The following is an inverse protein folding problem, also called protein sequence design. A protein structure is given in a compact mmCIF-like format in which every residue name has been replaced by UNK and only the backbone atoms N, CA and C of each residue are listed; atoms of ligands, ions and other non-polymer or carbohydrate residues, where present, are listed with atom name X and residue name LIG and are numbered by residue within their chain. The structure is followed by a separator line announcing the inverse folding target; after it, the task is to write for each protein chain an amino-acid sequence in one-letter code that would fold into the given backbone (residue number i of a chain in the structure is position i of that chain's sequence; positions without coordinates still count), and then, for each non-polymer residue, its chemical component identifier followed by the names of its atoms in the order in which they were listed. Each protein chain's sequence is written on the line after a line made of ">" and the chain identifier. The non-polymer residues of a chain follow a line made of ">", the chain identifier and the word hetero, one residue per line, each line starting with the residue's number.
data_IF_351881034284
#
_entry.id   IF_351881034284
#
_cell.length_a   1.000
_cell.length_b   1.000
_cell.length_c   1.000
_cell.angle_alpha   90.00
_cell.angle_beta   90.00
_cell.angle_gamma   90.00
#
_symmetry.space_group_name_H-M   'P 1'
#
loop_
_entity.id
_entity.type
_entity.pdbx_description
1 polymer ?
#
# COMPACT_ATOMS: atom_id res chain seq x y z
N UNK A 1 3.05 13.60 -34.92
CA UNK A 1 4.20 13.11 -34.19
C UNK A 1 4.42 12.19 -33.24
N UNK A 2 5.21 11.13 -33.50
CA UNK A 2 5.76 10.37 -32.23
C UNK A 2 5.83 10.83 -30.91
N UNK A 3 5.13 9.28 -30.06
CA UNK A 3 4.82 10.25 -28.75
C UNK A 3 5.76 10.05 -27.59
N UNK A 4 7.10 9.94 -28.45
CA UNK A 4 8.59 9.70 -27.47
C UNK A 4 8.94 11.52 -28.11
N UNK A 5 8.63 12.02 -28.87
CA UNK A 5 9.06 13.58 -29.23
C UNK A 5 8.14 14.34 -28.39
N UNK A 6 7.44 14.39 -27.92
CA UNK A 6 6.39 15.14 -26.98
C UNK A 6 7.18 15.09 -25.44
N UNK A 7 7.62 16.01 -25.03
CA UNK A 7 7.91 16.42 -23.26
C UNK A 7 6.89 15.83 -22.07
N UNK A 8 7.31 15.19 -21.51
CA UNK A 8 6.50 14.89 -20.07
C UNK A 8 6.11 15.70 -19.03
N UNK A 9 5.23 16.52 -18.63
CA UNK A 9 5.17 17.54 -17.70
C UNK A 9 4.99 17.25 -16.48
N UNK A 10 3.24 16.97 -16.67
CA UNK A 10 3.31 16.21 -15.19
C UNK A 10 2.21 14.77 -15.25
N UNK A 11 2.51 14.40 -16.28
CA UNK A 11 1.84 12.94 -16.68
C UNK A 11 3.14 11.79 -15.64
N UNK A 12 2.14 11.15 -14.80
CA UNK A 12 2.88 10.00 -14.10
C UNK A 12 2.06 8.56 -14.33
N UNK A 13 2.21 7.59 -14.06
CA UNK A 13 2.29 6.31 -13.79
C UNK A 13 1.68 6.13 -12.63
N UNK A 14 0.57 6.13 -12.53
CA UNK A 14 0.45 5.35 -10.73
C UNK A 14 0.69 4.89 -10.69
N UNK A 15 0.28 3.95 -9.26
CA UNK A 15 0.45 2.46 -8.72
C UNK A 15 -0.98 2.51 -9.11
N UNK A 16 -1.08 1.01 -10.21
CA UNK A 16 -2.56 -0.33 -10.44
C UNK A 16 -2.96 -0.56 -8.95
N UNK A 17 -3.97 0.10 -8.49
CA UNK A 17 -5.02 -0.45 -8.01
C UNK A 17 -5.84 -0.72 -8.25
N UNK A 18 -7.26 -1.31 -7.60
CA UNK A 18 -8.86 -1.20 -7.88
C UNK A 18 -9.03 -0.03 -8.37
N UNK A 19 -9.13 1.10 -8.21
CA UNK A 19 -9.80 2.51 -8.52
C UNK A 19 -9.15 2.66 -10.03
N UNK A 20 -7.73 2.36 -10.10
CA UNK A 20 -7.24 2.55 -11.40
C UNK A 20 -7.51 1.66 -12.55
N UNK A 21 -7.28 -0.13 -11.81
CA UNK A 21 -7.85 -0.97 -12.63
C UNK A 21 -9.44 -0.51 -13.73
N UNK A 22 -10.45 0.47 -13.26
CA UNK A 22 -11.31 0.95 -13.63
C UNK A 22 -11.30 1.99 -14.33
N UNK A 23 -10.06 3.06 -14.26
CA UNK A 23 -9.75 4.28 -14.89
C UNK A 23 -10.13 3.82 -16.26
N UNK A 24 -10.41 4.86 -17.04
CA UNK A 24 -10.28 4.97 -18.42
C UNK A 24 -9.07 6.04 -19.01
N UNK A 25 -8.39 5.99 -18.55
CA UNK A 25 -7.18 6.67 -18.68
C UNK A 25 -5.99 5.95 -17.57
N UNK A 26 -4.88 5.53 -17.88
CA UNK A 26 -3.80 4.77 -17.33
C UNK A 26 -2.59 5.58 -16.61
N UNK A 27 -3.00 7.04 -17.00
CA UNK A 27 -2.04 8.42 -16.63
C UNK A 27 -2.84 8.78 -15.90
N UNK A 28 -2.15 9.57 -14.93
CA UNK A 28 -2.53 10.91 -13.78
C UNK A 28 -1.94 12.18 -14.95
N UNK A 29 -2.30 13.15 -14.96
CA UNK A 29 -2.12 14.10 -15.55
C UNK A 29 -2.91 14.64 -16.78
N UNK A 30 -2.58 15.29 -17.39
CA UNK A 30 -2.83 15.88 -18.20
C UNK A 30 -2.42 16.13 -19.97
N UNK A 31 -1.36 15.72 -19.69
CA UNK A 31 -0.58 15.66 -20.96
C UNK A 31 -0.58 14.43 -22.00
N UNK A 32 -1.19 13.42 -21.35
CA UNK A 32 -1.23 12.13 -22.15
C UNK A 32 -2.54 11.32 -21.97
N UNK A 33 -3.05 10.38 -22.62
CA UNK A 33 -4.36 10.28 -22.71
C UNK A 33 -3.56 8.69 -23.25
N UNK A 34 -4.05 7.87 -22.41
CA UNK A 34 -3.73 6.20 -23.33
C UNK A 34 -4.84 5.92 -23.87
N UNK A 35 -4.44 4.95 -25.65
CA UNK A 35 -5.41 4.83 -25.90
C UNK A 35 -6.42 3.87 -25.18
N UNK A 36 -7.26 3.54 -25.08
CA UNK A 36 -8.39 2.94 -24.28
C UNK A 36 -9.18 1.69 -25.04
N UNK A 37 -8.93 0.82 -25.44
CA UNK A 37 -9.91 0.04 -25.96
C UNK A 37 -9.67 -1.21 -25.24
N UNK A 38 -10.39 -1.83 -23.85
CA UNK A 38 -10.36 -2.25 -22.96
C UNK A 38 -11.94 -2.97 -22.22
N UNK A 39 -11.48 -3.92 -21.72
CA UNK A 39 -12.76 -4.13 -20.66
C UNK A 39 -12.14 -4.82 -19.27
N UNK A 40 -12.45 -3.76 -18.26
CA UNK A 40 -11.89 -4.46 -16.99
C UNK A 40 -13.23 -4.93 -16.04
N UNK A 41 -12.54 -6.28 -15.53
CA UNK A 41 -13.62 -7.20 -14.53
C UNK A 41 -12.63 -7.16 -13.17
N UNK A 42 -13.71 -6.91 -12.53
CA UNK A 42 -13.56 -7.56 -10.85
C UNK A 42 -14.16 -8.03 -10.27
N UNK A 43 -14.10 -9.21 -9.06
CA UNK A 43 -15.13 -9.75 -8.23
C UNK A 43 -14.66 -8.92 -6.49
N UNK A 44 -15.88 -8.98 -6.07
CA UNK A 44 -15.96 -8.11 -4.59
C UNK A 44 -16.89 -9.18 -3.97
N UNK A 45 -16.23 -9.94 -3.17
CA UNK A 45 -16.82 -10.63 -2.07
C UNK A 45 -17.08 -10.09 -0.84
N UNK A 46 -18.04 -9.24 0.42
CA UNK A 46 -17.93 -9.07 1.47
C UNK A 46 -18.69 -9.94 2.48
N UNK A 47 -18.11 -9.93 3.45
CA UNK A 47 -19.13 -10.67 4.36
C UNK A 47 -19.01 -10.10 5.86
N UNK A 48 -20.77 -10.27 6.66
CA UNK A 48 -20.98 -9.97 7.28
C UNK A 48 -21.59 -10.30 8.50
N UNK A 49 -20.88 -9.83 9.57
CA UNK A 49 -21.24 -10.42 10.93
C UNK A 49 -22.90 -10.56 11.00
N UNK A 50 -23.64 -11.49 11.39
CA UNK A 50 -25.45 -11.35 11.23
C UNK A 50 -25.70 -10.93 12.25
N UNK A 51 -25.34 -10.87 13.75
CA UNK A 51 -25.16 -9.99 14.91
C UNK A 51 -25.72 -8.26 14.62
N UNK A 52 -24.39 -7.92 14.17
CA UNK A 52 -23.62 -6.84 14.25
C UNK A 52 -24.20 -6.11 13.00
N UNK A 53 -24.22 -6.18 11.92
CA UNK A 53 -24.17 -6.26 10.57
C UNK A 53 -22.71 -6.04 10.43
N UNK A 54 -21.93 -5.73 10.87
CA UNK A 54 -20.36 -5.35 11.04
C UNK A 54 -20.07 -5.92 10.06
N UNK A 55 -19.17 -5.24 8.73
CA UNK A 55 -18.52 -5.91 8.19
C UNK A 55 -17.21 -6.31 8.25
N UNK A 56 -16.98 -8.08 8.49
CA UNK A 56 -15.67 -8.54 9.21
C UNK A 56 -14.74 -9.04 7.89
N UNK A 57 -14.89 -9.48 6.68
CA UNK A 57 -14.16 -9.34 5.46
C UNK A 57 -14.75 -8.65 4.07
N UNK A 58 -13.81 -8.01 3.50
CA UNK A 58 -14.10 -7.71 2.29
C UNK A 58 -12.81 -8.53 1.28
N UNK A 59 -13.08 -8.82 0.13
CA UNK A 59 -11.94 -8.94 -0.55
C UNK A 59 -12.42 -9.25 -2.32
N UNK A 60 -11.47 -8.13 -2.72
CA UNK A 60 -11.60 -7.82 -4.05
C UNK A 60 -10.40 -8.06 -4.97
N UNK A 61 -10.78 -9.26 -6.84
CA UNK A 61 -9.88 -9.24 -6.93
C UNK A 61 -10.05 -8.44 -8.58
N UNK A 62 -9.33 -8.32 -9.21
CA UNK A 62 -9.64 -7.55 -10.98
C UNK A 62 -8.68 -7.57 -11.89
N UNK A 63 -9.29 -7.60 -13.26
CA UNK A 63 -7.99 -7.54 -14.13
C UNK A 63 -8.88 -6.60 -15.45
N UNK A 64 -7.70 -5.85 -16.32
CA UNK A 64 -8.01 -5.29 -17.32
C UNK A 64 -7.67 -6.14 -18.73
N UNK A 65 -8.24 -6.14 -19.39
CA UNK A 65 -8.18 -6.72 -20.76
C UNK A 65 -8.10 -6.23 -21.88
N UNK A 66 -7.18 -5.79 -22.82
CA UNK A 66 -6.61 -4.64 -23.65
C UNK A 66 -7.22 -5.82 -24.95
N UNK A 67 -8.03 -4.98 -25.86
CA UNK A 67 -8.34 -5.32 -27.31
C UNK A 67 -7.28 -4.86 -27.98
N UNK A 68 -6.58 -4.02 -27.79
CA UNK A 68 -5.43 -3.54 -28.76
C UNK A 68 -4.29 -3.33 -27.99
N UNK A 69 -2.97 -3.08 -29.10
CA UNK A 69 -1.86 -2.84 -28.32
C UNK A 69 -1.90 -1.30 -27.44
N UNK A 70 -0.92 -1.27 -26.58
CA UNK A 70 -0.71 0.34 -25.97
C UNK A 70 0.39 0.75 -26.92
N UNK A 71 0.07 2.00 -27.19
CA UNK A 71 0.52 2.81 -28.23
C UNK A 71 1.17 4.05 -27.58
N UNK A 72 1.06 4.75 -26.71
CA UNK A 72 0.79 5.39 -25.48
C UNK A 72 1.82 4.87 -24.32
N UNK A 73 2.95 5.67 -24.47
CA UNK A 73 4.08 4.94 -22.86
C UNK A 73 4.50 6.44 -22.75
N UNK A 74 5.25 6.75 -21.23
CA UNK A 74 6.16 7.32 -20.95
C UNK A 74 7.88 6.67 -21.48
N UNK A 75 8.43 8.29 -21.69
CA UNK A 75 9.98 7.59 -21.50
C UNK A 75 10.70 6.68 -20.73
N UNK A 76 11.16 5.44 -21.66
CA UNK A 76 11.57 4.28 -20.34
C UNK A 76 10.87 3.56 -19.78
N UNK A 77 9.62 4.01 -20.43
CA UNK A 77 8.49 2.92 -20.04
C UNK A 77 8.31 1.33 -20.77
N UNK A 78 9.07 0.11 -20.22
CA UNK A 78 9.36 -1.07 -20.79
C UNK A 78 8.00 -1.31 -21.74
N UNK A 79 7.80 -1.53 -23.28
CA UNK A 79 6.43 -2.04 -23.72
C UNK A 79 5.87 -3.45 -23.11
N UNK A 80 4.61 -3.00 -22.60
CA UNK A 80 3.93 -4.30 -22.21
C UNK A 80 3.55 -5.39 -23.29
N UNK A 81 3.67 -6.57 -22.69
CA UNK A 81 4.26 -7.94 -23.46
C UNK A 81 2.49 -8.43 -22.95
N UNK A 82 1.82 -8.81 -23.91
CA UNK A 82 0.22 -9.70 -23.75
C UNK A 82 -0.77 -8.17 -23.59
N UNK A 83 -1.75 -8.85 -23.73
CA UNK A 83 -3.22 -8.54 -23.82
C UNK A 83 -4.02 -8.05 -22.35
N UNK A 84 -3.17 -8.24 -21.56
CA UNK A 84 -4.02 -8.06 -19.54
C UNK A 84 -2.92 -7.29 -19.16
N UNK A 85 -3.56 -6.87 -18.30
CA UNK A 85 -3.27 -5.88 -17.25
C UNK A 85 -2.13 -6.76 -15.97
N UNK A 86 -1.76 -6.27 -15.08
CA UNK A 86 -1.62 -6.94 -14.19
C UNK A 86 -2.91 -7.56 -12.84
N UNK A 87 -2.42 -8.57 -12.43
CA UNK A 87 -3.80 -8.72 -11.47
C UNK A 87 -3.99 -8.09 -10.37
N UNK A 88 -4.73 -7.52 -9.71
CA UNK A 88 -4.34 -6.87 -8.57
C UNK A 88 -6.09 -7.37 -7.80
N UNK A 89 -5.47 -7.79 -6.70
CA UNK A 89 -6.11 -8.33 -5.61
C UNK A 89 -5.67 -7.87 -4.00
N UNK A 90 -6.70 -7.48 -3.44
CA UNK A 90 -6.95 -6.48 -1.76
C UNK A 90 -7.80 -7.97 -0.99
N UNK A 91 -7.71 -7.86 0.33
CA UNK A 91 -8.49 -7.97 1.15
C UNK A 91 -8.41 -7.43 2.36
N UNK A 92 -9.61 -6.76 3.53
CA UNK A 92 -9.20 -6.55 4.47
C UNK A 92 -10.63 -7.41 5.50
N UNK A 93 -9.46 -7.66 6.25
CA UNK A 93 -9.92 -8.78 7.45
C UNK A 93 -10.13 -7.67 8.55
N UNK A 94 -11.22 -7.62 9.74
CA UNK A 94 -10.97 -7.45 10.87
C UNK A 94 -11.98 -8.44 11.63
N UNK A 95 -10.67 -9.13 12.44
CA UNK A 95 -10.63 -10.54 12.85
C UNK A 95 -10.70 -10.29 14.44
N UNK A 96 -11.69 -10.70 15.38
CA UNK A 96 -12.10 -10.54 16.52
C UNK A 96 -12.10 -8.91 16.51
N UNK A 97 -13.08 -8.35 16.80
CA UNK A 97 -12.85 -6.79 17.49
C UNK A 97 -11.53 -5.99 17.30
N UNK A 98 -10.42 -6.98 17.62
CA UNK A 98 -8.67 -6.18 18.11
C UNK A 98 -8.08 -6.33 17.00
N UNK A 99 -7.85 -6.60 15.92
CA UNK A 99 -7.01 -7.10 15.38
C UNK A 99 -8.13 -6.84 13.81
N UNK A 100 -6.66 -6.01 12.90
CA UNK A 100 -7.24 -5.45 11.11
C UNK A 100 -6.09 -5.76 10.53
N UNK A 101 -6.75 -6.82 9.28
CA UNK A 101 -5.33 -7.58 8.13
C UNK A 101 -5.61 -6.78 6.78
N UNK A 102 -4.99 -5.91 6.24
CA UNK A 102 -5.20 -5.52 5.12
C UNK A 102 -3.94 -5.88 4.28
N UNK A 103 -4.29 -6.29 3.02
CA UNK A 103 -3.35 -7.07 1.77
C UNK A 103 -3.80 -6.85 0.83
N UNK A 104 -2.61 -6.14 0.13
CA UNK A 104 -2.08 -5.77 -1.47
C UNK A 104 -1.54 -6.54 -2.45
N UNK A 105 -2.18 -7.36 -3.40
CA UNK A 105 -1.47 -7.69 -4.18
C UNK A 105 -1.24 -7.18 -5.71
N UNK A 106 -0.36 -6.90 -6.35
CA UNK A 106 0.17 -6.68 -7.82
C UNK A 106 0.45 -8.03 -8.51
N UNK A 107 0.37 -8.68 -9.18
CA UNK A 107 0.93 -10.17 -9.66
C UNK A 107 1.08 -10.01 -11.47
N UNK A 108 1.84 -9.81 -11.80
CA UNK A 108 2.16 -9.96 -13.17
C UNK A 108 1.74 -11.08 -13.97
N UNK A 109 1.28 -11.99 -14.67
CA UNK A 109 0.72 -13.31 -15.12
C UNK A 109 1.95 -13.53 -16.03
N UNK A 110 2.35 -12.49 -16.79
CA UNK A 110 3.77 -12.66 -18.05
C UNK A 110 4.50 -13.70 -17.61
N UNK A 111 5.05 -12.24 -16.32
CA UNK A 111 6.37 -13.04 -15.72
C UNK A 111 6.34 -13.36 -14.89
N UNK A 112 4.86 -14.38 -14.20
CA UNK A 112 4.99 -14.96 -13.12
C UNK A 112 5.73 -14.71 -11.55
N UNK A 113 5.23 -12.97 -11.68
CA UNK A 113 6.25 -12.25 -10.40
C UNK A 113 5.24 -11.50 -9.54
N UNK A 114 5.73 -11.16 -8.61
CA UNK A 114 4.79 -10.07 -7.72
C UNK A 114 5.26 -8.63 -8.09
N UNK A 115 4.89 -7.75 -8.71
CA UNK A 115 5.06 -6.47 -9.18
C UNK A 115 5.07 -5.86 -6.97
N UNK A 116 4.26 -5.46 -6.56
CA UNK A 116 4.08 -5.16 -5.47
C UNK A 116 3.43 -6.28 -4.52
N UNK A 117 3.83 -6.18 -3.34
CA UNK A 117 2.66 -6.90 -2.46
C UNK A 117 3.14 -6.00 -1.12
N UNK A 118 1.82 -5.99 -0.44
CA UNK A 118 1.70 -5.26 0.89
C UNK A 118 1.24 -5.78 1.80
N UNK A 119 1.59 -5.87 3.03
CA UNK A 119 0.75 -6.71 4.27
C UNK A 119 0.80 -5.65 5.52
N UNK A 120 -0.15 -5.16 5.95
CA UNK A 120 -0.22 -4.86 7.24
C UNK A 120 -1.33 -5.68 8.77
N UNK A 121 -0.92 -5.43 9.57
CA UNK A 121 -1.43 -6.35 10.39
C UNK A 121 -1.34 -4.88 11.53
N UNK A 122 -2.87 -4.64 11.97
CA UNK A 122 -3.23 -3.86 13.77
C UNK A 122 -3.68 -4.64 14.64
N UNK A 123 -3.19 -4.87 15.88
CA UNK A 123 -3.29 -5.36 16.99
C UNK A 123 -3.80 -3.95 17.88
N UNK A 124 -5.09 -4.26 17.97
CA UNK A 124 -5.88 -3.07 18.85
C UNK A 124 -6.79 -3.31 19.68
N UNK A 125 -6.80 -3.81 20.73
CA UNK A 125 -7.43 -4.55 21.95
C UNK A 125 -8.16 -3.45 22.90
N UNK A 126 -7.61 -2.15 23.17
CA UNK A 126 -8.15 -1.29 23.50
C UNK A 126 -7.86 0.56 22.67
N UNK A 127 -8.74 1.48 22.83
CA UNK A 127 -7.97 2.63 22.71
C UNK A 127 -6.67 3.27 23.13
N UNK A 128 -6.28 2.61 24.38
CA UNK A 128 -4.50 3.25 24.54
C UNK A 128 -3.26 2.09 23.98
N UNK A 129 -3.67 0.90 23.46
CA UNK A 129 -2.58 -0.10 23.14
C UNK A 129 -2.96 -0.47 21.19
N UNK A 130 -1.72 -0.31 20.93
CA UNK A 130 -2.10 -0.88 19.31
C UNK A 130 -0.35 -1.18 18.97
N UNK A 131 -0.63 -2.16 18.47
CA UNK A 131 0.78 -2.95 17.54
C UNK A 131 0.47 -2.34 15.96
N UNK A 132 1.08 -2.42 15.24
CA UNK A 132 1.14 -2.22 13.78
C UNK A 132 2.15 -2.86 13.21
N UNK A 133 2.38 -3.98 12.60
CA UNK A 133 3.40 -4.33 11.93
C UNK A 133 2.74 -4.49 10.23
N UNK A 134 4.04 -4.06 9.57
CA UNK A 134 3.75 -3.58 8.14
C UNK A 134 5.05 -4.39 7.21
N UNK A 135 4.50 -4.90 6.02
CA UNK A 135 5.61 -5.25 4.94
C UNK A 135 5.20 -4.78 3.51
N UNK A 136 5.96 -4.48 2.82
CA UNK A 136 6.07 -3.77 1.70
C UNK A 136 7.19 -3.96 0.72
N UNK A 137 6.81 -4.75 -0.90
CA UNK A 137 7.22 -4.77 -1.53
C UNK A 137 6.94 -3.95 -2.87
N UNK A 138 8.00 -3.32 -3.51
CA UNK A 138 7.83 -2.87 -4.74
C UNK A 138 9.17 -3.15 -5.57
N UNK A 139 8.65 -4.25 -6.81
CA UNK A 139 9.56 -4.70 -7.44
C UNK A 139 10.38 -3.59 -7.47
N UNK A 140 12.19 -4.22 -7.58
CA UNK A 140 12.97 -3.13 -7.87
C UNK A 140 13.44 -1.68 -7.51
N UNK A 141 12.59 -1.58 -6.61
CA UNK A 141 12.18 0.01 -6.08
C UNK A 141 12.82 -0.05 -4.39
N UNK A 142 12.03 -1.00 -4.02
CA UNK A 142 11.87 -1.19 -2.11
C UNK A 142 11.16 -2.78 -1.46
N UNK A 143 12.29 -3.10 -0.76
CA UNK A 143 11.49 -3.94 0.02
C UNK A 143 11.70 -3.33 1.57
N UNK A 144 10.39 -3.42 2.34
CA UNK A 144 10.62 -2.88 3.55
C UNK A 144 9.65 -3.36 4.98
N UNK A 145 9.98 -3.96 6.19
CA UNK A 145 9.36 -3.96 7.12
C UNK A 145 9.60 -3.08 8.43
N UNK A 146 8.12 -2.52 8.17
CA UNK A 146 8.23 -2.00 9.80
C UNK A 146 7.45 -2.68 11.02
N UNK A 147 7.70 -2.13 12.26
CA UNK A 147 6.95 -2.42 13.27
C UNK A 147 6.76 -1.52 13.77
N UNK A 148 5.51 -1.03 14.80
CA UNK A 148 4.44 0.20 15.44
C UNK A 148 4.30 -0.24 16.60
N UNK A 149 4.37 0.83 17.34
CA UNK A 149 3.25 0.27 18.46
C UNK A 149 3.04 1.92 19.66
N UNK A 150 2.20 2.06 20.54
CA UNK A 150 2.13 2.48 21.71
C UNK A 150 1.26 1.20 22.71
N UNK A 151 1.79 1.60 24.04
CA UNK A 151 1.55 0.63 24.86
C UNK A 151 1.39 1.35 26.04
N UNK A 152 0.78 1.28 26.97
CA UNK A 152 0.55 1.86 28.14
C UNK A 152 1.65 0.82 29.55
N UNK A 153 2.84 1.34 29.60
CA UNK A 153 3.63 0.48 30.66
C UNK A 153 2.80 0.78 32.35
N UNK A 154 2.56 1.86 32.66
CA UNK A 154 1.47 2.03 33.80
C UNK A 154 0.86 3.44 33.80
N UNK A 155 -0.27 3.43 35.02
CA UNK A 155 -0.75 5.00 34.75
C UNK A 155 -1.01 6.02 33.84
N UNK A 156 0.01 6.30 34.22
CA UNK A 156 0.45 7.18 33.73
C UNK A 156 1.81 7.49 32.74
N UNK A 157 2.54 6.28 31.89
CA UNK A 157 3.00 6.07 31.54
C UNK A 157 2.72 5.61 29.92
N UNK A 158 3.53 6.14 28.97
CA UNK A 158 3.00 5.47 27.44
C UNK A 158 4.58 5.13 27.14
N UNK A 159 4.80 3.57 26.12
CA UNK A 159 5.48 3.95 25.72
C UNK A 159 5.14 4.12 23.94
N UNK A 160 5.77 4.24 23.73
CA UNK A 160 5.96 4.43 22.14
C UNK A 160 6.72 4.44 20.83
N UNK A 161 6.71 3.04 20.05
CA UNK A 161 8.14 3.49 18.96
C UNK A 161 7.86 2.68 17.76
N UNK A 162 8.83 2.79 16.69
CA UNK A 162 8.64 2.51 15.49
C UNK A 162 9.94 2.01 15.33
N UNK A 163 9.68 0.98 14.23
CA UNK A 163 11.29 0.79 13.47
C UNK A 163 11.05 0.10 12.30
N UNK A 164 11.21 1.29 11.42
CA UNK A 164 11.01 0.71 9.76
C UNK A 164 12.48 0.18 9.26
N UNK A 165 12.62 -0.89 8.61
CA UNK A 165 13.67 -1.79 8.08
C UNK A 165 13.89 -1.67 6.63
N UNK A 166 14.44 -1.83 5.94
CA UNK A 166 15.29 -1.91 4.24
C UNK A 166 15.53 -3.51 4.48
N UNK A 167 15.10 -4.35 3.73
CA UNK A 167 15.13 -5.64 3.09
C UNK A 167 16.08 -5.81 2.45
N UNK A 168 16.10 -4.98 1.56
CA UNK A 168 16.63 -4.89 0.13
C UNK A 168 18.58 -4.18 0.28
N UNK A 169 18.44 -3.22 1.22
CA UNK A 169 19.61 -2.57 1.80
C UNK A 169 20.09 -3.42 3.17
N UNK A 170 19.21 -4.20 3.58
CA UNK A 170 20.05 -4.58 5.02
C UNK A 170 20.42 -3.42 5.42
N UNK A 171 19.56 -2.47 5.59
CA UNK A 171 19.62 -1.13 6.43
C UNK A 171 18.24 -1.03 7.73
N UNK A 172 18.37 -0.37 8.58
CA UNK A 172 17.30 0.34 9.31
C UNK A 172 17.16 2.29 8.90
N UNK A 173 16.03 2.43 8.47
CA UNK A 173 15.53 3.22 7.63
C UNK A 173 15.30 4.37 8.85
N UNK A 174 14.64 4.21 9.50
CA UNK A 174 13.74 5.36 10.95
C UNK A 174 13.75 3.63 12.54
N UNK A 175 14.57 4.55 13.72
CA UNK A 175 13.85 4.08 14.33
C UNK A 175 13.94 4.96 15.32
N UNK A 176 12.50 5.26 15.66
CA UNK A 176 12.02 6.02 16.88
C UNK A 176 11.33 5.66 18.20
N UNK A 177 11.79 5.89 19.21
CA UNK A 177 11.18 5.61 20.73
C UNK A 177 10.44 6.79 21.57
N UNK A 178 9.97 6.72 22.37
CA UNK A 178 9.53 7.63 23.13
C UNK A 178 9.10 7.30 24.75
N UNK A 179 8.82 8.01 25.23
CA UNK A 179 8.09 8.11 26.62
C UNK A 179 6.88 9.08 26.68
N UNK A 180 5.67 8.95 27.25
CA UNK A 180 5.08 10.01 27.37
C UNK A 180 4.53 10.00 29.35
N UNK A 181 4.66 10.81 29.72
CA UNK A 181 4.11 11.26 30.93
C UNK A 181 2.98 11.58 31.50
N UNK A 182 1.92 11.69 31.27
CA UNK A 182 0.66 11.84 31.58
C UNK A 182 -0.15 12.42 33.13
N UNK A 183 -0.16 13.61 33.44
CA UNK A 183 -0.84 14.00 34.41
C UNK A 183 -2.18 14.41 34.05
N UNK A 184 -2.84 15.01 35.25
CA UNK A 184 -4.31 15.31 34.88
C UNK A 184 -4.24 16.86 34.38
N UNK A 185 -3.57 17.62 34.26
CA UNK A 185 -3.57 18.94 33.78
C UNK A 185 -2.48 19.39 32.76
N UNK A 186 -1.18 18.21 32.66
CA UNK A 186 -0.21 18.20 31.87
C UNK A 186 0.37 17.07 31.00
N UNK A 187 1.21 17.17 30.14
CA UNK A 187 1.90 15.85 29.50
C UNK A 187 3.02 16.26 28.93
N UNK A 188 4.04 15.20 28.92
CA UNK A 188 5.38 15.48 29.29
C UNK A 188 5.83 14.05 28.22
N UNK A 189 6.50 14.53 26.66
CA UNK A 189 6.67 13.61 26.17
C UNK A 189 8.33 13.48 25.77
N UNK A 190 9.40 12.95 26.07
CA UNK A 190 10.79 12.61 25.44
C UNK A 190 10.50 11.58 24.42
N UNK A 191 11.27 12.15 23.38
CA UNK A 191 11.53 11.38 22.04
C UNK A 191 13.15 11.28 21.47
N UNK A 192 13.29 9.93 21.54
CA UNK A 192 14.25 9.57 20.64
C UNK A 192 14.26 9.35 19.67
N UNK A 193 15.04 9.90 18.30
CA UNK A 193 14.77 9.67 16.78
C UNK A 193 15.89 9.13 15.89
N UNK A 194 16.19 8.30 14.98
CA UNK A 194 17.08 8.03 14.41
C UNK A 194 17.05 7.61 13.02
N UNK A 195 16.96 8.35 11.72
CA UNK A 195 16.56 8.22 10.59
C UNK A 195 18.22 8.08 9.58
N UNK A 196 17.78 7.57 8.75
CA UNK A 196 19.31 7.45 7.55
C UNK A 196 18.69 8.57 6.99
N UNK A 197 19.67 9.69 6.39
CA UNK A 197 19.32 10.55 5.55
C UNK A 197 20.19 9.99 4.42
N UNK A 198 19.14 9.61 2.84
CA UNK A 198 19.85 9.22 2.11
C UNK A 198 20.28 10.45 1.49
N UNK A 199 21.79 10.15 1.45
CA UNK A 199 22.67 10.88 0.49
C UNK A 199 22.75 10.46 -1.06
#
# INVERSE_FOLDING_TARGET
>A
RAQDELPVFDTGLPDLNLVQLFGTNRYVGADRVSNANQASVGVTARLFDADSGSRFLAATIGQTFYFERLRVGLPGEPPRRGNESDLVAELALTAYKDFNVDFGLQWNPQDSRSERAQVRVQYRPDDARVLNLGYRLQRDRLEQADVSGAWPLAQRWNLFARWTYDLQENGSLERFAGLEYKACCWRLRAVARRFVSSR
#
